data_IF_185825149252
#
_entry.id   IF_185825149252
#
_cell.length_a   1.000
_cell.length_b   1.000
_cell.length_c   1.000
_cell.angle_alpha   90.00
_cell.angle_beta   90.00
_cell.angle_gamma   90.00
#
_symmetry.space_group_name_H-M   'P 1'
#
loop_
_entity.id
_entity.type
_entity.pdbx_description
1 polymer ?
#
# COMPACT_ATOMS: atom_id res chain seq x y z
N UNK A 1 -11.70 -12.53 18.74
CA UNK A 1 -11.85 -11.51 17.89
C UNK A 1 -10.18 -10.20 18.10
N UNK A 2 -9.62 -10.27 17.24
CA UNK A 2 -8.40 -8.95 17.54
C UNK A 2 -8.36 -8.03 17.56
N UNK A 3 -8.14 -7.14 18.02
CA UNK A 3 -8.24 -5.54 18.15
C UNK A 3 -8.64 -4.87 16.22
N UNK A 4 -7.70 -5.51 15.34
CA UNK A 4 -7.89 -4.90 13.86
C UNK A 4 -9.42 -5.61 14.04
N UNK A 5 -10.10 -7.06 14.14
CA UNK A 5 -11.53 -7.24 13.61
C UNK A 5 -12.22 -6.21 13.97
N UNK A 6 -12.00 -5.92 15.53
CA UNK A 6 -13.15 -4.87 15.88
C UNK A 6 -13.03 -3.75 15.30
N UNK A 7 -11.75 -2.94 14.72
CA UNK A 7 -11.53 -1.84 13.81
C UNK A 7 -12.57 -1.85 12.45
N UNK A 8 -12.48 -3.10 12.19
CA UNK A 8 -12.89 -3.59 10.64
C UNK A 8 -14.26 -3.76 10.62
N UNK A 9 -14.75 -4.19 11.60
CA UNK A 9 -16.45 -4.62 12.05
C UNK A 9 -17.20 -3.04 12.10
N UNK A 10 -16.43 -2.13 12.94
CA UNK A 10 -16.78 -0.75 13.04
C UNK A 10 -16.50 0.14 12.14
N UNK A 11 -15.87 -0.36 11.38
CA UNK A 11 -15.79 0.40 9.55
C UNK A 11 -16.44 -0.13 9.37
N UNK A 12 -17.15 -0.92 8.80
CA UNK A 12 -18.06 -1.61 8.49
C UNK A 12 -19.84 -0.88 8.46
N UNK A 13 -19.57 -1.05 9.87
CA UNK A 13 -20.58 0.14 10.57
C UNK A 13 -21.29 1.13 10.17
N UNK A 14 -19.81 1.98 10.35
CA UNK A 14 -20.44 2.90 9.68
C UNK A 14 -19.97 3.63 8.29
N UNK A 15 -19.63 2.76 7.31
CA UNK A 15 -19.94 2.57 6.21
C UNK A 15 -21.33 2.83 5.72
N UNK A 16 -22.18 1.46 6.33
CA UNK A 16 -23.02 1.40 6.33
C UNK A 16 -23.92 2.36 7.02
N UNK A 17 -24.00 2.72 7.67
CA UNK A 17 -24.91 3.92 8.58
C UNK A 17 -24.56 5.36 7.64
N UNK A 18 -23.16 5.98 6.96
CA UNK A 18 -22.85 7.24 6.70
C UNK A 18 -22.51 7.31 5.45
N UNK A 19 -22.30 6.17 5.01
CA UNK A 19 -21.40 6.23 3.43
C UNK A 19 -22.58 6.80 2.40
N UNK A 20 -21.83 6.99 1.35
CA UNK A 20 -22.71 7.85 0.59
C UNK A 20 -22.12 6.72 -1.10
N UNK A 21 -23.62 6.31 -1.36
CA UNK A 21 -23.71 5.54 -2.98
C UNK A 21 -22.99 6.39 -4.03
N UNK A 22 -21.99 5.62 -4.82
CA UNK A 22 -22.31 6.24 -6.48
C UNK A 22 -22.56 6.58 -7.60
N UNK A 23 -24.07 6.02 -7.00
CA UNK A 23 -25.20 5.80 -8.02
C UNK A 23 -25.27 6.74 -8.82
N UNK A 24 -25.35 7.97 -8.89
CA UNK A 24 -25.17 9.03 -9.61
C UNK A 24 -23.76 9.22 -10.27
N UNK A 25 -22.74 8.67 -10.65
CA UNK A 25 -21.73 8.51 -11.10
C UNK A 25 -21.65 6.88 -11.85
N UNK A 26 -20.88 6.74 -13.54
CA UNK A 26 -20.67 5.62 -13.84
C UNK A 26 -19.45 5.08 -13.59
N UNK A 27 -19.98 3.83 -13.46
CA UNK A 27 -18.32 2.70 -12.82
C UNK A 27 -18.19 1.83 -13.58
N UNK A 28 -16.94 1.63 -13.62
CA UNK A 28 -16.08 0.58 -14.22
C UNK A 28 -16.13 -1.08 -14.27
N UNK A 29 -16.50 -1.26 -12.66
CA UNK A 29 -16.87 -2.20 -12.64
C UNK A 29 -18.72 -2.77 -12.98
N UNK A 30 -18.64 -4.12 -13.54
CA UNK A 30 -19.97 -4.76 -13.75
C UNK A 30 -19.96 -5.72 -12.58
N UNK A 31 -21.67 -6.34 -12.28
CA UNK A 31 -22.24 -7.61 -12.19
C UNK A 31 -22.14 -8.83 -13.25
N UNK A 32 -22.14 -10.02 -12.64
CA UNK A 32 -22.20 -10.88 -13.93
C UNK A 32 -23.26 -10.80 -14.78
N UNK A 33 -24.26 -10.24 -14.60
CA UNK A 33 -25.60 -9.64 -15.27
C UNK A 33 -25.54 -8.54 -16.23
N UNK A 34 -23.93 -7.78 -15.99
CA UNK A 34 -23.97 -6.91 -16.74
C UNK A 34 -24.36 -5.73 -15.98
N UNK A 35 -24.99 -5.41 -15.32
CA UNK A 35 -25.26 -4.31 -14.55
C UNK A 35 -24.38 -3.70 -13.44
N UNK A 36 -24.17 -2.33 -13.73
CA UNK A 36 -23.18 -1.46 -12.67
C UNK A 36 -23.17 -1.76 -11.40
N UNK A 37 -21.56 -2.17 -10.60
CA UNK A 37 -21.38 -2.77 -9.69
C UNK A 37 -21.36 -1.56 -8.41
N UNK A 38 -22.23 -1.00 -8.21
CA UNK A 38 -22.23 0.35 -7.22
C UNK A 38 -21.48 0.14 -5.50
N UNK A 39 -21.23 0.81 -5.40
CA UNK A 39 -20.08 0.93 -4.03
C UNK A 39 -20.77 1.97 -3.16
N UNK A 40 -20.85 1.81 -1.67
CA UNK A 40 -21.07 2.15 -0.77
C UNK A 40 -19.56 3.25 -0.09
N UNK A 41 -19.41 3.87 -0.22
CA UNK A 41 -18.36 4.91 0.22
C UNK A 41 -18.24 5.96 1.39
N UNK A 42 -17.01 5.92 2.29
CA UNK A 42 -16.77 6.68 3.31
C UNK A 42 -15.64 7.30 3.30
N UNK A 43 -15.18 8.80 3.54
CA UNK A 43 -14.06 8.89 3.47
C UNK A 43 -13.58 9.62 4.04
N UNK A 44 -12.06 9.75 4.52
CA UNK A 44 -11.75 9.93 5.45
C UNK A 44 -11.38 9.04 6.97
N UNK A 45 -11.76 7.92 6.79
CA UNK A 45 -11.29 6.77 7.99
C UNK A 45 -9.90 7.16 8.26
N UNK A 46 -9.79 6.77 9.62
CA UNK A 46 -8.26 6.87 10.84
C UNK A 46 -8.10 5.71 11.31
N UNK A 47 -7.56 4.98 11.05
CA UNK A 47 -7.54 3.40 11.78
C UNK A 47 -5.61 3.67 12.61
N UNK A 48 -5.93 2.93 14.00
CA UNK A 48 -5.35 3.49 15.20
C UNK A 48 -4.82 2.27 15.70
N UNK A 49 -3.11 1.29 15.42
CA UNK A 49 -2.95 -0.07 15.79
C UNK A 49 -1.78 0.20 16.79
N UNK A 50 -1.69 -0.27 18.13
CA UNK A 50 -0.74 -0.27 19.09
C UNK A 50 0.12 -1.66 18.44
N UNK A 51 1.06 -1.53 18.05
CA UNK A 51 1.84 -2.78 17.46
C UNK A 51 3.01 -3.64 19.07
N UNK A 52 2.83 -2.64 19.75
CA UNK A 52 3.22 -3.14 21.17
C UNK A 52 2.28 -4.41 21.98
N UNK A 53 1.08 -4.22 21.53
CA UNK A 53 0.06 -5.13 22.22
C UNK A 53 -0.08 -6.43 21.42
N UNK A 54 -0.71 -6.11 20.06
CA UNK A 54 -0.73 -7.28 19.30
C UNK A 54 -0.52 -6.74 17.70
N UNK A 55 -0.25 -7.38 16.50
CA UNK A 55 0.19 -6.98 15.44
C UNK A 55 -1.69 -7.23 14.72
N UNK A 56 -2.07 -6.13 13.91
CA UNK A 56 -2.97 -5.80 13.23
C UNK A 56 -3.51 -6.73 11.65
N UNK A 57 -3.73 -8.01 12.19
CA UNK A 57 -3.90 -9.21 11.64
C UNK A 57 -5.69 -9.39 11.48
N UNK A 58 -6.37 -9.50 10.51
CA UNK A 58 -7.86 -9.99 10.68
C UNK A 58 -7.81 -11.47 10.74
N UNK A 59 -8.61 -11.70 11.80
CA UNK A 59 -9.33 -13.13 12.24
C UNK A 59 -10.48 -13.44 12.00
N UNK A 60 -11.65 -12.87 11.41
CA UNK A 60 -12.81 -12.91 11.02
C UNK A 60 -12.84 -14.10 9.59
N UNK A 61 -12.09 -14.18 9.02
CA UNK A 61 -11.68 -14.75 7.69
C UNK A 61 -10.26 -15.07 7.85
N UNK A 62 -9.77 -16.48 7.19
CA UNK A 62 -8.78 -16.84 7.09
C UNK A 62 -7.92 -15.45 6.09
N UNK A 63 -6.55 -15.28 6.06
CA UNK A 63 -5.45 -14.04 5.81
C UNK A 63 -4.83 -14.98 5.70
N UNK A 64 -4.07 -15.06 4.17
CA UNK A 64 -3.27 -15.33 3.33
C UNK A 64 -1.81 -14.82 3.87
N UNK A 65 -1.59 -14.84 4.81
CA UNK A 65 -0.42 -13.53 5.64
C UNK A 65 1.10 -14.03 4.95
N UNK A 66 1.46 -15.38 4.23
CA UNK A 66 2.65 -15.79 4.12
C UNK A 66 2.91 -15.24 2.11
N UNK A 67 1.84 -14.96 1.43
CA UNK A 67 1.13 -14.40 0.61
C UNK A 67 1.61 -12.98 0.55
N UNK A 68 0.66 -12.14 1.70
CA UNK A 68 1.17 -10.69 2.18
C UNK A 68 2.96 -10.74 2.20
N UNK A 69 3.45 -11.23 3.12
CA UNK A 69 4.96 -10.74 3.18
C UNK A 69 5.78 -11.37 1.88
N UNK A 70 5.70 -12.44 1.53
CA UNK A 70 6.09 -12.61 -0.11
C UNK A 70 6.08 -11.14 -1.04
N UNK A 71 4.95 -11.03 -1.26
CA UNK A 71 4.72 -9.13 -2.05
C UNK A 71 5.56 -8.14 -1.43
N UNK A 72 5.51 -8.18 -0.35
CA UNK A 72 5.93 -6.94 1.01
C UNK A 72 7.61 -7.08 0.64
N UNK A 73 8.37 -8.31 0.86
CA UNK A 73 9.60 -8.76 0.56
C UNK A 73 9.86 -8.13 -0.78
N UNK A 74 9.03 -8.47 -2.43
CA UNK A 74 9.59 -8.13 -3.34
C UNK A 74 9.23 -6.75 -4.10
N UNK A 75 8.55 -6.16 -2.92
CA UNK A 75 8.72 -4.63 -3.01
C UNK A 75 9.62 -3.86 -2.70
N UNK A 76 9.95 -4.43 -1.08
CA UNK A 76 10.95 -3.13 -0.56
C UNK A 76 12.27 -3.81 -0.84
N UNK A 77 12.33 -5.09 -0.31
CA UNK A 77 13.36 -5.89 -0.32
C UNK A 77 14.05 -5.81 -1.68
N UNK A 78 13.50 -6.47 -2.50
CA UNK A 78 14.13 -7.04 -4.18
C UNK A 78 14.01 -5.69 -4.61
N UNK A 79 13.17 -4.80 -4.42
CA UNK A 79 12.73 -3.48 -5.17
C UNK A 79 12.40 -3.61 -6.72
N UNK A 80 11.53 -4.71 -6.90
CA UNK A 80 11.50 -5.55 -8.26
C UNK A 80 9.98 -4.97 -8.53
N UNK A 81 10.28 -5.08 -10.03
CA UNK A 81 8.50 -4.82 -10.60
C UNK A 81 8.08 -6.13 -11.48
N UNK A 82 9.01 -7.27 -11.66
CA UNK A 82 9.06 -8.25 -12.43
C UNK A 82 8.16 -9.58 -11.44
N UNK A 83 7.14 -9.80 -11.94
CA UNK A 83 6.99 -11.51 -11.43
C UNK A 83 7.11 -12.26 -11.32
N UNK A 84 8.56 -12.73 -11.72
CA UNK A 84 9.24 -14.01 -11.80
C UNK A 84 10.41 -13.90 -10.55
N UNK A 85 10.39 -12.36 -9.74
CA UNK A 85 10.75 -12.68 -8.68
C UNK A 85 10.20 -12.83 -7.75
N UNK A 86 8.63 -13.03 -7.73
CA UNK A 86 7.56 -12.94 -6.77
C UNK A 86 7.07 -14.61 -6.54
N UNK A 87 7.24 -15.48 -5.84
CA UNK A 87 6.60 -16.73 -5.42
C UNK A 87 5.24 -16.92 -5.70
N UNK A 88 4.38 -15.81 -5.39
CA UNK A 88 3.13 -16.21 -5.78
C UNK A 88 2.51 -15.48 -7.19
N UNK A 89 1.47 -15.53 -7.29
CA UNK A 89 0.76 -15.23 -8.84
C UNK A 89 -0.37 -14.29 -8.51
N UNK A 90 -0.12 -13.72 -7.55
CA UNK A 90 -1.53 -12.36 -7.63
C UNK A 90 -0.92 -11.29 -8.54
N UNK A 91 0.03 -11.42 -9.08
CA UNK A 91 0.23 -9.96 -10.27
C UNK A 91 0.00 -10.15 -11.57
N UNK A 92 -0.08 -12.09 -11.77
CA UNK A 92 -0.17 -12.32 -13.14
C UNK A 92 -0.72 -11.64 -14.24
N UNK A 93 -1.93 -11.13 -13.85
CA UNK A 93 -2.77 -10.69 -14.43
C UNK A 93 -2.51 -9.07 -15.11
N UNK A 94 -1.74 -8.35 -14.40
CA UNK A 94 -1.24 -7.07 -14.42
C UNK A 94 0.11 -7.33 -15.46
N UNK A 95 1.27 -8.30 -15.27
CA UNK A 95 2.44 -8.18 -15.96
C UNK A 95 1.98 -8.28 -17.56
N UNK A 96 2.94 -7.84 -17.92
CA UNK A 96 3.36 -7.69 -19.83
C UNK A 96 4.25 -9.20 -20.00
N UNK A 97 4.62 -9.16 -21.37
CA UNK A 97 5.03 -10.65 -21.41
C UNK A 97 6.20 -11.30 -21.01
N UNK A 98 6.83 -9.68 -20.80
CA UNK A 98 7.98 -9.96 -20.18
C UNK A 98 7.69 -10.02 -18.39
N UNK A 99 7.04 -9.82 -18.04
CA UNK A 99 6.59 -10.39 -16.61
C UNK A 99 6.68 -9.18 -15.88
N UNK A 100 6.93 -8.06 -16.24
CA UNK A 100 6.97 -6.51 -15.92
C UNK A 100 5.53 -6.14 -15.72
N UNK A 101 5.18 -5.52 -14.36
CA UNK A 101 4.31 -4.72 -14.18
C UNK A 101 4.54 -3.16 -14.22
N UNK A 102 5.58 -2.84 -15.36
CA UNK A 102 5.71 -1.26 -15.70
C UNK A 102 6.81 -0.44 -14.34
N UNK A 103 6.79 0.23 -14.40
CA UNK A 103 6.86 1.52 -13.70
C UNK A 103 6.46 1.55 -12.37
N UNK A 104 5.41 0.63 -11.85
CA UNK A 104 5.02 0.67 -10.33
C UNK A 104 6.26 -0.47 -9.29
N UNK A 105 5.38 0.17 -8.18
CA UNK A 105 5.76 -0.23 -6.32
C UNK A 105 7.46 -0.17 -6.27
N UNK A 106 7.83 -1.62 -6.78
CA UNK A 106 9.46 -2.08 -6.57
C UNK A 106 10.15 -1.05 -7.47
N UNK A 107 9.65 -0.65 -8.10
CA UNK A 107 10.41 0.16 -9.70
C UNK A 107 10.73 1.56 -8.70
N UNK A 108 9.39 2.11 -8.23
CA UNK A 108 9.85 3.67 -7.54
C UNK A 108 10.24 3.86 -6.69
N UNK A 109 10.65 2.31 -5.67
CA UNK A 109 11.50 2.41 -4.37
C UNK A 109 13.15 2.28 -4.82
N UNK A 110 13.83 1.34 -6.13
CA UNK A 110 14.65 0.98 -6.71
C UNK A 110 15.57 2.33 -6.80
N UNK A 111 14.34 3.27 -7.41
CA UNK A 111 15.12 4.65 -8.51
C UNK A 111 16.17 5.26 -7.27
N UNK A 112 17.45 5.54 -7.89
CA UNK A 112 18.51 6.24 -7.28
C UNK A 112 18.03 7.67 -7.15
N UNK A 113 18.28 8.50 -6.13
CA UNK A 113 18.47 10.10 -5.95
C UNK A 113 19.11 10.55 -5.45
N UNK A 114 19.77 11.70 -5.77
CA UNK A 114 20.89 12.41 -4.89
C UNK A 114 20.39 13.35 -3.59
N UNK A 115 21.15 13.00 -2.80
CA UNK A 115 21.29 13.47 -1.27
C UNK A 115 22.21 14.17 -0.70
N UNK A 116 22.43 15.33 -0.19
CA UNK A 116 23.79 15.69 0.60
C UNK A 116 24.86 14.84 0.67
N UNK A 117 24.25 13.81 1.34
CA UNK A 117 24.67 12.87 2.01
C UNK A 117 25.17 11.64 1.15
N UNK A 118 24.70 11.54 -0.10
CA UNK A 118 25.11 10.65 -0.89
C UNK A 118 24.14 10.14 -2.44
N UNK A 119 24.10 9.17 -2.88
CA UNK A 119 23.29 8.90 -4.06
C UNK A 119 22.30 7.21 -3.18
N UNK A 120 21.18 7.25 -2.83
CA UNK A 120 20.22 6.57 -2.35
C UNK A 120 18.87 6.46 -3.15
N UNK A 121 18.30 5.27 -3.24
CA UNK A 121 17.03 4.48 -3.79
C UNK A 121 15.97 4.86 -2.21
N UNK A 122 15.15 4.90 -2.26
CA UNK A 122 13.75 5.42 -1.40
C UNK A 122 13.79 4.58 -0.01
N UNK A 123 14.31 3.52 -0.09
CA UNK A 123 14.11 2.18 1.06
C UNK A 123 15.85 2.48 1.86
N UNK A 124 17.10 3.21 0.82
CA UNK A 124 18.04 2.73 1.26
C UNK A 124 18.24 4.31 2.10
N UNK A 125 17.19 5.49 1.58
CA UNK A 125 17.25 6.27 2.53
C UNK A 125 16.40 6.06 3.55
N UNK A 126 15.28 5.47 3.63
CA UNK A 126 14.60 5.38 5.01
C UNK A 126 15.45 4.94 5.83
N UNK A 127 16.58 4.06 5.31
CA UNK A 127 17.17 2.96 6.65
C UNK A 127 18.39 3.70 7.21
N UNK A 128 19.04 4.62 6.34
CA UNK A 128 20.21 5.48 6.73
C UNK A 128 19.59 6.39 8.02
N UNK A 129 18.18 7.14 7.46
CA UNK A 129 17.40 8.51 7.97
C UNK A 129 17.09 7.51 9.09
N UNK A 130 16.61 6.62 9.54
CA UNK A 130 16.12 5.65 10.59
C UNK A 130 17.05 5.27 11.62
N UNK A 131 18.50 5.19 11.00
CA UNK A 131 19.63 5.04 11.87
C UNK A 131 20.48 5.85 12.31
N UNK A 132 20.67 7.33 11.85
CA UNK A 132 21.23 8.59 11.84
C UNK A 132 20.70 9.56 12.43
N UNK A 133 18.75 9.81 12.48
CA UNK A 133 18.03 11.18 12.91
C UNK A 133 16.72 9.98 12.81
N UNK A 134 16.74 9.37 13.19
CA UNK A 134 14.99 8.42 13.85
C UNK A 134 13.85 9.55 13.84
N UNK A 135 14.44 10.60 14.63
CA UNK A 135 12.97 11.30 15.08
C UNK A 135 12.59 12.71 13.61
N UNK A 136 13.62 12.37 12.93
CA UNK A 136 13.21 13.27 11.49
C UNK A 136 11.78 12.78 11.27
N UNK A 137 11.13 14.23 10.75
CA UNK A 137 10.06 14.14 10.08
C UNK A 137 10.19 13.68 8.93
N UNK A 138 10.85 13.87 7.97
CA UNK A 138 11.15 13.67 6.74
C UNK A 138 11.02 12.05 6.29
N UNK A 139 11.53 10.84 7.05
CA UNK A 139 11.17 9.98 6.91
C UNK A 139 10.45 9.34 6.31
N UNK A 140 10.06 9.05 4.90
CA UNK A 140 9.14 9.33 4.09
C UNK A 140 9.73 8.53 2.85
N UNK A 141 8.65 7.79 2.09
CA UNK A 141 8.40 7.00 0.80
C UNK A 141 7.20 7.37 0.30
N UNK A 142 7.29 7.42 -1.30
CA UNK A 142 6.56 7.78 -2.21
C UNK A 142 6.42 6.59 -3.18
N UNK A 143 5.30 5.83 -3.69
CA UNK A 143 5.05 5.30 -4.77
C UNK A 143 4.24 5.64 -5.76
N UNK A 144 3.41 7.05 -5.71
CA UNK A 144 2.95 7.48 -6.59
C UNK A 144 3.75 8.90 -7.29
N UNK A 145 4.18 8.33 -8.46
CA UNK A 145 4.87 9.21 -9.31
C UNK A 145 4.09 9.65 -10.64
N UNK A 146 3.62 11.12 -10.50
CA UNK A 146 2.45 11.64 -11.94
C UNK A 146 3.41 11.04 -13.27
N UNK A 147 5.23 11.11 -13.02
CA UNK A 147 5.54 11.14 -14.34
C UNK A 147 5.20 9.55 -15.06
N UNK A 148 5.74 8.75 -13.81
CA UNK A 148 5.36 7.39 -14.59
C UNK A 148 3.84 6.83 -14.73
N UNK A 149 3.27 7.48 -14.05
CA UNK A 149 2.00 6.72 -14.30
C UNK A 149 1.27 6.27 -15.60
N UNK A 150 1.63 6.50 -16.53
CA UNK A 150 1.31 6.11 -17.95
C UNK A 150 1.86 4.48 -18.18
N UNK A 151 2.76 4.38 -17.35
CA UNK A 151 3.94 3.25 -17.57
C UNK A 151 4.19 1.85 -16.36
N UNK A 152 2.84 2.50 -15.64
CA UNK A 152 2.44 1.51 -14.64
C UNK A 152 0.99 0.69 -14.95
N UNK A 153 0.98 -0.51 -14.82
CA UNK A 153 0.11 -1.11 -15.25
C UNK A 153 -0.99 -1.45 -14.32
N UNK A 154 -0.99 -0.89 -13.11
CA UNK A 154 -1.71 -0.07 -11.51
C UNK A 154 -0.88 0.80 -10.70
N UNK A 155 -2.40 1.47 -10.74
CA UNK A 155 -1.79 2.69 -10.06
C UNK A 155 -1.57 2.18 -8.45
N UNK A 156 -0.58 2.97 -8.17
CA UNK A 156 -0.64 2.11 -6.18
C UNK A 156 -1.48 2.76 -5.63
N UNK A 157 -1.88 1.65 -5.26
CA UNK A 157 -3.15 2.23 -3.61
C UNK A 157 -2.77 2.45 -2.42
N UNK A 158 -1.27 2.29 -2.49
CA UNK A 158 -0.45 2.82 -1.11
C UNK A 158 0.43 4.07 -1.47
N UNK A 159 -0.24 5.11 -1.28
CA UNK A 159 0.35 5.97 -1.71
C UNK A 159 1.78 6.48 -1.03
N UNK A 160 1.58 6.56 0.21
CA UNK A 160 2.83 7.10 1.30
C UNK A 160 2.85 6.23 2.29
N UNK A 161 4.29 6.20 2.76
CA UNK A 161 4.46 5.62 3.82
C UNK A 161 5.57 6.84 4.51
N UNK A 162 5.16 6.74 5.79
CA UNK A 162 5.96 8.19 6.77
C UNK A 162 6.51 7.26 8.03
N UNK A 163 7.48 7.83 8.63
CA UNK A 163 7.37 7.46 10.13
C UNK A 163 7.26 8.64 11.09
N UNK A 164 6.35 9.03 12.11
CA UNK A 164 5.61 9.90 12.80
C UNK A 164 6.79 9.75 14.31
N UNK A 165 7.79 9.77 14.04
CA UNK A 165 8.84 9.91 15.70
C UNK A 165 8.43 11.10 16.21
N UNK A 166 8.64 12.11 15.34
CA UNK A 166 8.24 13.23 16.17
C UNK A 166 7.19 13.44 17.24
N UNK A 167 5.75 13.07 16.99
CA UNK A 167 4.79 13.13 17.92
C UNK A 167 5.32 12.39 19.72
N UNK A 168 5.80 11.25 19.93
CA UNK A 168 6.24 10.99 21.25
C UNK A 168 6.93 11.71 22.11
N UNK A 169 7.03 12.86 21.81
CA UNK A 169 7.70 14.51 21.92
C UNK A 169 7.31 15.36 22.93
N UNK A 170 5.58 15.33 22.57
CA UNK A 170 4.63 16.41 22.45
C UNK A 170 4.04 16.11 23.83
#
# INVERSE_FOLDING_TARGET
MSYADQIFVQNCKDILAHGVWDTDCPVRPKWDDGSPAHTIKLFGVINRYDLRKEFPILTVRRTYWKTAVDELLWIWQKKSNNIHDLNSKIWDQWADETGSIGKAYGYQLGVKHRSPEGEFDQVDRVLYDLKHNPASRRILTSLYNHHDLSEMALYPCCLLYTSDAADDKA
#
